data_IF_521595033714
#
_entry.id   IF_521595033714
#
_cell.length_a   1.000
_cell.length_b   1.000
_cell.length_c   1.000
_cell.angle_alpha   90.00
_cell.angle_beta   90.00
_cell.angle_gamma   90.00
#
_symmetry.space_group_name_H-M   'P 1'
#
loop_
_entity.id
_entity.type
_entity.pdbx_description
1 polymer ?
#
# COMPACT_ATOMS: atom_id res chain seq x y z
N UNK A 1 1.66 39.51 27.85
CA UNK A 1 1.10 39.10 26.61
C UNK A 1 1.87 37.78 26.82
N UNK A 2 0.86 36.90 27.74
CA UNK A 2 1.30 35.37 28.03
C UNK A 2 0.82 34.63 26.68
N UNK A 3 2.13 33.97 26.02
CA UNK A 3 1.85 32.85 25.25
C UNK A 3 1.17 31.75 25.44
N UNK A 4 -0.25 31.45 25.38
CA UNK A 4 -0.42 30.02 25.46
C UNK A 4 -0.03 29.30 24.64
N UNK A 5 0.76 28.18 25.04
CA UNK A 5 1.06 27.28 24.61
C UNK A 5 0.38 26.11 24.66
N UNK A 6 -0.35 26.07 23.97
CA UNK A 6 -1.46 24.79 23.57
C UNK A 6 -0.86 23.23 23.22
N UNK A 7 -0.42 22.92 24.25
CA UNK A 7 -0.47 21.42 24.02
C UNK A 7 -1.79 21.08 23.81
N UNK A 8 -1.61 20.89 22.06
CA UNK A 8 -2.58 20.07 21.37
C UNK A 8 -3.01 18.59 21.90
N UNK A 9 -3.76 18.57 23.16
CA UNK A 9 -4.02 16.80 23.41
C UNK A 9 -3.83 16.14 22.17
N UNK A 10 -3.84 14.40 22.13
CA UNK A 10 -4.00 13.60 21.04
C UNK A 10 -5.37 13.79 20.55
N UNK A 11 -5.72 14.07 19.68
CA UNK A 11 -7.34 14.27 19.28
C UNK A 11 -7.73 12.92 18.73
N UNK A 12 -8.07 11.84 19.73
CA UNK A 12 -8.37 10.79 19.64
C UNK A 12 -9.88 10.26 18.57
N UNK A 13 -8.90 10.87 17.52
CA UNK A 13 -9.86 10.54 16.13
C UNK A 13 -10.13 8.74 16.40
N UNK A 14 -11.28 8.59 15.77
CA UNK A 14 -11.46 7.24 15.21
C UNK A 14 -10.41 6.50 14.20
N UNK A 15 -10.25 5.17 14.11
CA UNK A 15 -9.90 4.70 13.11
C UNK A 15 -11.24 5.06 11.90
N UNK A 16 -10.83 5.73 10.87
CA UNK A 16 -11.38 6.27 9.55
C UNK A 16 -11.17 5.40 8.19
N UNK A 17 -12.52 5.08 7.84
CA UNK A 17 -12.50 4.47 6.49
C UNK A 17 -11.87 5.05 5.17
N UNK A 18 -10.82 4.54 5.03
CA UNK A 18 -9.67 5.53 3.95
C UNK A 18 -10.77 5.61 2.51
N UNK A 19 -10.54 6.49 1.76
CA UNK A 19 -11.16 6.81 0.50
C UNK A 19 -10.08 5.97 -0.57
N UNK A 20 -10.12 4.82 -1.40
CA UNK A 20 -8.95 4.64 -2.17
C UNK A 20 -9.29 5.22 -3.53
N UNK A 21 -8.00 5.89 -3.73
CA UNK A 21 -7.88 6.31 -5.65
C UNK A 21 -7.35 5.22 -6.15
N UNK A 22 -7.38 5.73 -7.46
CA UNK A 22 -6.43 4.87 -8.77
C UNK A 22 -5.13 5.07 -8.21
N UNK A 23 -4.18 4.00 -8.21
CA UNK A 23 -2.75 4.29 -8.01
C UNK A 23 -2.34 4.17 -6.44
N UNK A 24 -3.10 4.16 -5.80
CA UNK A 24 -2.57 3.83 -4.47
C UNK A 24 -2.78 2.86 -4.11
N UNK A 25 -0.79 2.73 -3.63
CA UNK A 25 -0.56 1.26 -3.54
C UNK A 25 0.71 0.95 -2.01
N UNK A 26 0.88 -0.12 -1.58
CA UNK A 26 2.07 -0.31 -0.48
C UNK A 26 2.63 -1.28 -1.00
N UNK A 27 3.72 -1.38 -0.59
CA UNK A 27 4.56 -2.57 -0.65
C UNK A 27 5.28 -3.31 1.17
N UNK A 28 5.19 -3.91 1.25
CA UNK A 28 5.26 -4.95 2.59
C UNK A 28 6.77 -5.71 2.21
N UNK A 29 7.85 -5.84 3.62
CA UNK A 29 8.11 -7.36 3.53
C UNK A 29 7.31 -8.48 4.58
N UNK A 30 7.48 -9.38 3.75
CA UNK A 30 6.72 -10.44 4.30
C UNK A 30 7.58 -11.71 4.71
N UNK A 31 7.47 -12.17 6.08
CA UNK A 31 7.88 -13.46 6.47
C UNK A 31 6.49 -14.33 6.96
N UNK A 32 6.69 -15.77 6.67
CA UNK A 32 5.86 -16.13 6.68
C UNK A 32 6.41 -17.75 7.09
N UNK A 33 5.80 -19.16 7.91
CA UNK A 33 5.92 -20.50 8.48
C UNK A 33 4.39 -21.13 7.49
N UNK A 34 5.18 -22.52 6.78
CA UNK A 34 4.21 -22.91 6.75
C UNK A 34 4.37 -24.07 7.02
N UNK A 35 4.03 -24.85 7.47
CA UNK A 35 3.52 -26.34 8.18
C UNK A 35 3.21 -27.24 7.64
N UNK A 36 2.67 -27.18 6.81
CA UNK A 36 2.11 -27.94 5.42
C UNK A 36 1.78 -27.16 4.00
N UNK A 37 1.59 -27.72 3.10
CA UNK A 37 1.49 -27.33 1.72
C UNK A 37 -0.15 -27.79 1.63
N UNK A 38 -1.01 -27.37 1.13
CA UNK A 38 -2.56 -27.80 1.09
C UNK A 38 -2.49 -28.75 -0.08
N UNK A 39 -3.22 -29.82 -0.26
CA UNK A 39 -3.15 -31.08 -1.05
C UNK A 39 -2.42 -32.28 -1.09
N UNK A 40 -0.88 -32.15 -0.08
CA UNK A 40 -0.11 -32.61 0.12
C UNK A 40 -0.72 -33.27 1.62
N UNK A 41 -0.42 -34.65 1.23
CA UNK A 41 -1.45 -35.80 2.38
C UNK A 41 -0.09 -36.17 3.29
N UNK A 42 -0.29 -36.29 4.52
CA UNK A 42 0.71 -37.21 5.49
C UNK A 42 1.72 -37.76 5.20
N UNK A 43 1.17 -38.79 4.15
CA UNK A 43 1.38 -39.89 3.21
C UNK A 43 2.21 -39.87 2.48
N UNK A 44 2.15 -38.69 1.88
CA UNK A 44 3.77 -38.29 0.69
C UNK A 44 4.71 -37.29 1.22
N UNK A 45 4.18 -36.90 2.71
CA UNK A 45 5.38 -36.37 3.54
C UNK A 45 4.88 -34.70 4.49
N UNK A 46 5.86 -34.31 4.61
CA UNK A 46 5.49 -33.10 6.19
C UNK A 46 6.57 -32.22 5.46
N UNK A 47 6.23 -30.96 5.56
CA UNK A 47 7.64 -30.00 5.69
C UNK A 47 7.46 -28.32 6.60
N UNK A 48 8.64 -28.02 7.12
CA UNK A 48 8.58 -26.89 7.65
C UNK A 48 8.89 -25.83 7.05
N UNK A 49 8.18 -24.67 6.04
CA UNK A 49 8.43 -24.14 5.00
C UNK A 49 8.98 -22.49 5.78
N UNK A 50 9.82 -21.87 5.96
CA UNK A 50 10.30 -20.47 6.03
C UNK A 50 10.14 -19.86 4.19
N UNK A 51 9.11 -18.73 4.65
CA UNK A 51 8.91 -17.89 3.42
C UNK A 51 9.53 -16.19 3.76
N UNK A 52 10.19 -15.67 2.69
CA UNK A 52 10.49 -14.40 2.94
C UNK A 52 10.42 -13.76 1.54
N UNK A 53 9.42 -12.96 1.52
CA UNK A 53 9.37 -11.79 0.42
C UNK A 53 8.61 -10.38 0.26
N UNK A 54 8.51 -10.46 -0.77
CA UNK A 54 8.10 -8.71 -0.80
C UNK A 54 6.44 -8.71 -1.40
N UNK A 55 5.65 -7.98 -0.63
CA UNK A 55 3.79 -8.14 -1.30
C UNK A 55 3.70 -6.52 -1.63
N UNK A 56 3.41 -6.62 -2.62
CA UNK A 56 2.56 -5.62 -3.41
C UNK A 56 0.98 -5.68 -3.31
N UNK A 57 0.72 -4.06 -2.84
CA UNK A 57 -0.90 -4.10 -3.12
C UNK A 57 -1.38 -2.63 -3.67
N UNK A 58 -2.19 -3.11 -5.10
CA UNK A 58 -2.40 -1.67 -5.78
C UNK A 58 -3.92 -1.50 -6.09
N UNK A 59 -4.09 -0.47 -5.71
CA UNK A 59 -5.65 0.02 -5.97
C UNK A 59 -5.85 0.37 -7.43
N UNK A 60 -6.73 -0.32 -8.76
CA UNK A 60 -6.71 -0.21 -10.25
C UNK A 60 -8.31 1.05 -10.31
N UNK A 61 -8.40 0.81 -8.96
CA UNK A 61 -10.06 1.91 -9.22
C UNK A 61 -11.41 1.40 -9.01
N UNK A 62 -12.14 2.22 -9.05
CA UNK A 62 -13.86 1.64 -9.02
C UNK A 62 -14.21 0.76 -9.70
N UNK A 63 -14.94 -0.12 -9.50
CA UNK A 63 -15.82 -1.32 -10.02
C UNK A 63 -16.97 -1.28 -9.96
N UNK A 64 -17.50 -2.64 -10.40
CA UNK A 64 -18.93 -3.08 -10.17
C UNK A 64 -18.92 -4.29 -10.59
N UNK A 65 -19.43 -5.18 -9.24
CA UNK A 65 -19.51 -6.47 -9.30
C UNK A 65 -21.06 -6.46 -9.31
N UNK A 66 -21.36 -7.69 -10.59
CA UNK A 66 -23.12 -7.90 -10.91
C UNK A 66 -23.64 -8.78 -8.99
N UNK A 67 -24.13 -8.95 -9.15
CA UNK A 67 -24.97 -9.57 -7.83
C UNK A 67 -26.56 -9.88 -8.02
N UNK A 68 -26.84 -10.50 -8.73
CA UNK A 68 -28.31 -11.11 -9.24
C UNK A 68 -28.94 -9.88 -10.28
N UNK A 69 -29.46 -9.37 -9.82
CA UNK A 69 -30.17 -8.06 -10.65
C UNK A 69 -29.89 -6.59 -10.06
N UNK A 70 -28.91 -6.96 -9.73
CA UNK A 70 -28.24 -5.48 -8.78
C UNK A 70 -26.28 -5.27 -9.49
N UNK A 71 -26.08 -3.90 -8.91
CA UNK A 71 -24.20 -3.82 -9.01
C UNK A 71 -24.13 -3.50 -7.68
N UNK A 72 -22.78 -3.95 -7.28
CA UNK A 72 -22.79 -3.53 -6.01
C UNK A 72 -21.75 -2.83 -6.49
N UNK A 73 -21.06 -1.52 -6.01
CA UNK A 73 -19.99 -0.49 -6.05
C UNK A 73 -19.14 -1.41 -4.96
N UNK A 74 -17.57 -1.15 -5.99
CA UNK A 74 -16.42 -1.59 -5.38
C UNK A 74 -15.36 -0.92 -5.61
N UNK A 75 -13.85 -1.29 -5.01
CA UNK A 75 -12.76 -1.10 -5.56
C UNK A 75 -11.95 -2.17 -6.15
N UNK A 76 -11.79 -2.53 -6.73
CA UNK A 76 -10.34 -3.25 -7.61
C UNK A 76 -8.77 -3.22 -6.80
N UNK A 77 -8.73 -4.42 -6.34
CA UNK A 77 -7.53 -4.37 -5.70
C UNK A 77 -6.96 -5.57 -6.46
N UNK A 78 -5.62 -5.16 -7.21
CA UNK A 78 -4.49 -6.25 -7.24
C UNK A 78 -3.42 -6.40 -6.08
N UNK A 79 -3.36 -7.66 -5.91
CA UNK A 79 -2.12 -8.09 -4.91
C UNK A 79 -1.03 -9.06 -5.08
N UNK A 80 0.33 -8.50 -5.53
CA UNK A 80 1.10 -9.62 -6.10
C UNK A 80 2.26 -9.63 -4.78
N UNK A 81 2.75 -11.31 -4.50
CA UNK A 81 3.45 -11.21 -3.91
C UNK A 81 5.16 -12.18 -4.33
N UNK A 82 5.96 -12.04 -4.52
CA UNK A 82 6.97 -12.99 -4.73
C UNK A 82 8.25 -13.13 -3.55
N UNK A 83 8.91 -13.89 -3.80
CA UNK A 83 9.82 -14.90 -2.53
C UNK A 83 10.43 -15.55 -2.77
N UNK A 84 11.41 -16.45 -1.14
CA UNK A 84 12.01 -17.27 -1.58
C UNK A 84 11.41 -18.27 -0.45
N UNK A 85 11.99 -19.71 -0.22
CA UNK A 85 11.37 -20.48 0.65
C UNK A 85 12.09 -21.11 1.30
N UNK A 86 12.61 -21.19 2.20
CA UNK A 86 13.36 -22.88 2.55
C UNK A 86 12.94 -23.27 3.78
N UNK A 87 13.43 -24.33 4.03
CA UNK A 87 13.16 -25.38 5.29
C UNK A 87 13.61 -26.69 5.17
N UNK A 88 12.71 -27.61 5.83
CA UNK A 88 12.67 -29.24 5.51
C UNK A 88 11.36 -29.69 5.08
N UNK A 89 11.87 -31.04 4.14
CA UNK A 89 10.60 -31.41 3.93
C UNK A 89 10.87 -32.96 3.98
N UNK A 90 10.19 -33.99 4.64
CA UNK A 90 10.40 -35.30 4.94
C UNK A 90 9.26 -36.12 3.95
N UNK A 91 10.07 -36.98 3.30
CA UNK A 91 8.67 -37.97 2.60
C UNK A 91 9.52 -39.11 3.45
N UNK A 92 8.08 -40.13 3.41
CA UNK A 92 7.94 -41.53 4.21
C UNK A 92 8.58 -42.45 3.40
N UNK A 93 9.85 -43.10 4.52
CA UNK A 93 10.59 -44.10 3.68
C UNK A 93 11.94 -42.95 3.54
N UNK A 94 12.08 -41.79 3.56
CA UNK A 94 13.24 -41.35 3.72
C UNK A 94 13.96 -40.54 4.80
N UNK A 95 14.80 -40.00 4.87
CA UNK A 95 15.39 -39.19 5.87
C UNK A 95 14.75 -37.72 5.54
N UNK A 96 15.19 -36.44 6.62
CA UNK A 96 14.90 -35.12 6.22
C UNK A 96 15.71 -34.41 5.23
N UNK A 97 15.00 -34.09 4.30
CA UNK A 97 16.00 -33.44 3.07
C UNK A 97 15.86 -31.30 3.12
N UNK A 98 16.72 -30.96 2.76
CA UNK A 98 16.67 -29.23 3.04
C UNK A 98 15.74 -29.25 1.39
N UNK A 99 15.01 -27.99 1.88
CA UNK A 99 14.32 -27.46 0.43
C UNK A 99 14.39 -26.28 0.57
N UNK A 100 14.81 -25.09 -0.98
CA UNK A 100 14.85 -23.85 -1.09
C UNK A 100 14.29 -23.71 -2.25
N UNK A 101 13.76 -22.69 -2.94
CA UNK A 101 12.66 -22.64 -3.51
C UNK A 101 12.44 -21.05 -4.07
N UNK A 102 11.12 -20.65 -4.35
CA UNK A 102 10.50 -19.53 -4.88
C UNK A 102 8.94 -19.64 -4.65
N UNK A 103 8.63 -18.96 -4.22
CA UNK A 103 6.74 -18.46 -4.25
C UNK A 103 6.24 -17.25 -4.70
N UNK A 104 5.55 -17.22 -5.72
CA UNK A 104 4.51 -16.20 -6.86
C UNK A 104 3.32 -16.31 -6.13
N UNK A 105 2.30 -14.97 -6.03
CA UNK A 105 0.82 -15.24 -5.85
C UNK A 105 0.47 -13.65 -6.82
N UNK A 106 0.00 -14.03 -7.19
CA UNK A 106 -1.15 -12.96 -8.13
C UNK A 106 -2.43 -12.83 -7.78
N UNK A 107 -3.08 -11.86 -7.33
CA UNK A 107 -4.76 -12.12 -7.06
C UNK A 107 -5.11 -11.08 -7.07
N UNK A 108 -6.41 -10.55 -7.72
CA UNK A 108 -7.42 -9.72 -8.12
C UNK A 108 -8.78 -9.69 -7.15
N UNK A 109 -8.88 -8.53 -6.30
CA UNK A 109 -10.01 -8.42 -4.97
C UNK A 109 -10.79 -7.54 -5.46
N UNK A 110 -11.93 -7.76 -4.99
CA UNK A 110 -13.16 -6.70 -5.21
C UNK A 110 -13.25 -6.50 -3.36
N UNK A 111 -13.28 -5.33 -3.39
CA UNK A 111 -13.47 -4.85 -1.80
C UNK A 111 -14.54 -3.90 -1.85
N UNK A 112 -16.00 -4.48 -1.31
CA UNK A 112 -16.86 -3.68 -1.06
C UNK A 112 -16.97 -1.73 -0.44
N UNK A 113 -17.65 -1.12 -0.78
CA UNK A 113 -17.14 -0.02 -0.58
C UNK A 113 -17.40 0.79 0.76
N UNK A 114 -18.28 -0.34 1.36
CA UNK A 114 -19.09 0.56 2.63
C UNK A 114 -17.64 -0.05 4.34
N UNK A 115 -17.50 -1.19 4.08
CA UNK A 115 -16.63 -1.69 4.63
C UNK A 115 -14.98 -2.12 4.12
N UNK A 116 -14.59 -1.79 3.20
CA UNK A 116 -13.82 -3.00 2.00
C UNK A 116 -13.41 -4.44 2.62
N UNK A 117 -14.64 -4.88 2.91
CA UNK A 117 -14.34 -6.71 2.76
C UNK A 117 -14.52 -7.55 1.25
N UNK A 118 -13.76 -7.84 1.05
CA UNK A 118 -13.64 -8.69 -0.41
C UNK A 118 -14.61 -9.64 -0.67
N UNK A 119 -15.40 -8.94 -1.92
CA UNK A 119 -16.52 -10.01 -2.34
C UNK A 119 -16.57 -10.30 -3.21
N UNK A 120 -15.50 -10.64 -4.11
CA UNK A 120 -14.85 -11.26 -4.76
C UNK A 120 -13.45 -11.52 -4.66
N UNK A 121 -12.76 -12.53 -4.95
CA UNK A 121 -11.58 -12.96 -5.15
C UNK A 121 -11.13 -13.73 -6.51
N UNK A 122 -10.14 -13.76 -7.07
CA UNK A 122 -9.51 -13.98 -7.93
C UNK A 122 -7.84 -14.72 -8.31
N UNK A 123 -7.11 -15.38 -7.63
CA UNK A 123 -5.73 -15.78 -7.53
C UNK A 123 -5.51 -16.81 -7.82
N UNK A 124 -3.94 -16.61 -7.95
CA UNK A 124 -2.98 -17.87 -8.22
C UNK A 124 -2.05 -18.15 -7.77
N UNK A 125 -1.55 -19.17 -6.63
CA UNK A 125 -0.07 -19.09 -5.85
C UNK A 125 0.63 -20.34 -6.45
N UNK A 126 1.79 -20.14 -7.02
CA UNK A 126 2.77 -20.87 -7.09
C UNK A 126 3.99 -20.78 -5.77
N UNK A 127 4.33 -22.42 -5.90
CA UNK A 127 5.56 -22.79 -4.94
C UNK A 127 6.16 -24.02 -6.00
N UNK A 128 7.78 -23.25 -6.11
CA UNK A 128 8.68 -24.37 -6.71
C UNK A 128 9.81 -24.24 -5.72
N UNK A 129 10.07 -25.31 -5.86
CA UNK A 129 10.87 -25.63 -4.41
C UNK A 129 11.47 -27.10 -4.94
N UNK A 130 13.06 -26.52 -4.87
CA UNK A 130 14.13 -27.72 -5.02
C UNK A 130 14.45 -28.93 -3.32
N UNK A 131 14.05 -29.94 -4.16
CA UNK A 131 14.37 -30.99 -2.72
C UNK A 131 15.75 -31.65 -3.09
N UNK A 132 16.91 -31.84 -1.54
CA UNK A 132 17.84 -32.38 -2.09
C UNK A 132 17.73 -33.40 -1.41
N UNK A 133 17.72 -34.56 -1.92
CA UNK A 133 17.93 -35.97 -1.11
C UNK A 133 19.14 -36.54 -2.01
N UNK A 134 19.70 -37.57 -1.96
CA UNK A 134 20.43 -38.37 -3.15
C UNK A 134 20.75 -37.59 -4.28
N UNK A 135 19.26 -37.34 -4.90
CA UNK A 135 19.22 -36.99 -6.24
C UNK A 135 18.68 -35.53 -6.20
N UNK A 136 18.97 -34.70 -6.39
CA UNK A 136 17.76 -33.47 -6.44
C UNK A 136 16.50 -33.58 -7.50
N UNK A 137 15.10 -33.65 -6.63
CA UNK A 137 13.80 -32.96 -7.38
C UNK A 137 13.30 -32.03 -7.08
N UNK A 138 12.23 -31.62 -8.39
CA UNK A 138 11.67 -30.80 -8.08
C UNK A 138 10.02 -30.69 -7.50
N UNK A 139 10.09 -29.88 -6.45
CA UNK A 139 8.35 -30.02 -5.52
C UNK A 139 8.02 -28.56 -6.32
N UNK A 140 6.79 -29.13 -7.26
CA UNK A 140 6.25 -27.73 -7.50
C UNK A 140 4.57 -27.90 -7.35
N UNK A 141 4.27 -26.82 -6.46
CA UNK A 141 2.85 -26.93 -6.38
C UNK A 141 2.02 -25.55 -6.43
N UNK A 142 0.74 -25.77 -7.55
CA UNK A 142 -0.04 -24.24 -7.65
C UNK A 142 -1.55 -24.52 -7.33
N UNK A 143 -1.86 -23.20 -6.75
CA UNK A 143 -3.16 -23.22 -6.31
C UNK A 143 -3.89 -22.30 -7.20
N UNK A 144 -4.82 -22.26 -7.47
CA UNK A 144 -5.54 -21.08 -8.21
C UNK A 144 -7.06 -21.06 -7.57
N UNK A 145 -7.47 -20.27 -6.70
CA UNK A 145 -8.66 -20.31 -5.87
C UNK A 145 -9.20 -18.89 -6.61
N UNK A 146 -10.69 -19.26 -6.71
CA UNK A 146 -11.74 -18.11 -6.92
C UNK A 146 -12.81 -18.11 -5.87
N UNK A 147 -13.12 -17.02 -5.31
CA UNK A 147 -14.25 -16.79 -4.48
C UNK A 147 -14.79 -15.78 -4.70
N UNK A 148 -16.51 -15.95 -3.86
CA UNK A 148 -17.70 -15.08 -4.13
C UNK A 148 -17.85 -14.92 -2.70
N UNK A 149 -17.86 -13.50 -1.95
CA UNK A 149 -18.87 -13.73 -0.56
C UNK A 149 -19.63 -13.06 -0.58
N UNK A 150 -20.93 -13.30 -0.03
CA UNK A 150 -22.39 -12.96 0.59
C UNK A 150 -22.32 -12.47 1.97
N UNK A 151 -22.42 -10.60 2.26
CA UNK A 151 -22.01 -10.26 3.49
C UNK A 151 -23.19 -10.04 4.15
N UNK A 152 -24.01 -10.72 5.35
CA UNK A 152 -25.64 -10.38 5.60
C UNK A 152 -25.59 -9.34 6.53
N UNK A 153 -24.65 -8.70 6.68
CA UNK A 153 -24.78 -6.94 7.54
C UNK A 153 -23.36 -6.64 7.01
N UNK A 154 -23.46 -5.36 6.49
CA UNK A 154 -22.33 -4.61 6.32
C UNK A 154 -21.87 -4.21 7.96
N UNK A 155 -20.53 -3.93 8.70
CA UNK A 155 -20.51 -3.47 9.57
C UNK A 155 -19.74 -2.34 9.15
N UNK A 156 -19.75 -1.11 10.68
CA UNK A 156 -19.61 -0.22 10.57
C UNK A 156 -18.41 -0.12 10.77
N UNK A 157 -17.24 0.50 9.62
CA UNK A 157 -15.77 0.73 9.77
C UNK A 157 -15.58 1.98 10.58
N UNK A 158 -15.77 2.87 10.66
CA UNK A 158 -15.08 3.90 11.38
C UNK A 158 -15.36 3.58 13.43
N UNK A 159 -14.43 3.59 13.81
CA UNK A 159 -14.36 2.57 15.17
C UNK A 159 -13.16 3.52 15.94
N UNK A 160 -13.82 3.95 17.30
CA UNK A 160 -13.24 4.26 18.52
C UNK A 160 -12.44 3.09 19.06
N UNK A 161 -11.29 3.28 19.95
CA UNK A 161 -10.94 2.23 20.73
C UNK A 161 -11.73 1.98 21.47
N UNK A 162 -11.28 0.96 21.66
CA UNK A 162 -12.33 -0.34 22.79
C UNK A 162 -13.86 -0.31 21.80
N UNK A 163 -13.92 -0.44 20.72
CA UNK A 163 -15.14 -1.07 19.98
C UNK A 163 -14.68 -1.88 18.80
N UNK A 164 -15.98 -2.51 18.68
CA UNK A 164 -15.64 -3.91 17.83
C UNK A 164 -16.53 -3.34 16.33
N UNK A 165 -16.66 -4.21 15.66
CA UNK A 165 -17.32 -4.90 14.61
C UNK A 165 -17.26 -6.18 13.96
N UNK A 166 -18.47 -6.48 13.26
CA UNK A 166 -18.59 -7.74 12.78
C UNK A 166 -19.97 -8.06 11.76
N UNK A 167 -19.35 -8.94 11.05
CA UNK A 167 -20.19 -9.46 9.80
C UNK A 167 -19.81 -10.64 9.18
N UNK A 168 -21.48 -12.13 9.36
CA UNK A 168 -21.46 -12.80 8.67
C UNK A 168 -20.96 -13.24 7.44
N UNK A 169 -20.23 -13.77 7.14
CA UNK A 169 -19.97 -14.08 5.90
C UNK A 169 -20.50 -15.73 4.81
N UNK A 170 -20.91 -15.57 3.85
CA UNK A 170 -20.91 -16.97 3.39
C UNK A 170 -20.14 -16.90 2.03
N UNK A 171 -19.07 -17.95 1.82
CA UNK A 171 -18.46 -17.82 1.05
C UNK A 171 -18.32 -19.13 0.10
N UNK A 172 -18.42 -18.59 -0.87
CA UNK A 172 -18.20 -19.58 -1.90
C UNK A 172 -17.13 -19.81 -2.56
N UNK A 173 -16.04 -20.97 -2.45
CA UNK A 173 -14.89 -21.57 -2.59
C UNK A 173 -14.44 -22.21 -3.80
N UNK A 174 -13.88 -22.05 -5.09
CA UNK A 174 -13.68 -23.39 -5.63
C UNK A 174 -12.10 -22.86 -6.09
N UNK A 175 -10.98 -23.89 -5.53
CA UNK A 175 -10.12 -24.34 -5.27
C UNK A 175 -9.60 -25.20 -6.04
N UNK A 176 -8.62 -24.60 -6.96
CA UNK A 176 -8.01 -26.26 -7.83
C UNK A 176 -6.04 -25.74 -7.70
N UNK A 177 -5.38 -27.25 -7.06
CA UNK A 177 -4.78 -27.68 -7.54
C UNK A 177 -3.55 -28.27 -7.64
N UNK A 178 -2.62 -28.18 -8.16
CA UNK A 178 -1.61 -29.44 -8.88
C UNK A 178 -0.25 -29.34 -8.52
N UNK A 179 0.34 -30.94 -8.01
CA UNK A 179 0.86 -30.95 -7.34
C UNK A 179 1.73 -31.98 -8.12
N UNK A 180 3.54 -31.36 -8.23
CA UNK A 180 4.13 -32.29 -8.70
C UNK A 180 5.50 -32.45 -7.93
N UNK A 181 5.78 -34.03 -7.83
CA UNK A 181 6.91 -34.42 -6.98
C UNK A 181 7.33 -35.89 -7.75
N UNK A 182 8.79 -35.80 -7.38
CA UNK A 182 9.55 -37.14 -8.15
C UNK A 182 9.00 -37.52 -9.61
N UNK A 183 8.51 -36.46 -10.25
CA UNK A 183 8.37 -36.60 -11.64
C UNK A 183 6.53 -37.44 -11.55
N UNK A 184 5.63 -37.19 -10.97
CA UNK A 184 4.38 -37.87 -10.86
C UNK A 184 3.29 -36.33 -10.21
N UNK A 185 2.54 -36.08 -11.45
CA UNK A 185 1.94 -34.62 -11.09
C UNK A 185 0.10 -35.24 -10.66
N UNK A 186 0.14 -34.86 -9.74
CA UNK A 186 -1.98 -35.02 -8.64
C UNK A 186 -2.43 -33.39 -8.83
N UNK A 187 -3.38 -33.69 -9.54
CA UNK A 187 -4.56 -32.37 -9.57
C UNK A 187 -5.78 -32.67 -8.12
N UNK A 188 -6.58 -31.55 -7.93
CA UNK A 188 -6.93 -31.77 -7.45
C UNK A 188 -8.32 -30.17 -7.66
N UNK A 189 -9.58 -30.69 -7.92
CA UNK A 189 -10.37 -29.31 -7.56
C UNK A 189 -11.41 -29.97 -6.87
N UNK A 190 -11.92 -28.74 -5.86
CA UNK A 190 -12.41 -28.27 -4.47
C UNK A 190 -13.10 -27.51 -4.85
N UNK A 191 -15.06 -27.57 -4.63
CA UNK A 191 -15.44 -26.40 -4.59
C UNK A 191 -16.68 -26.54 -3.27
N UNK A 192 -16.45 -25.59 -2.49
CA UNK A 192 -17.21 -25.56 -1.15
C UNK A 192 -17.98 -24.21 -0.54
N UNK A 193 -19.00 -24.44 -0.15
CA UNK A 193 -19.45 -23.18 1.15
C UNK A 193 -18.89 -23.07 2.17
N UNK A 194 -18.16 -21.76 2.51
CA UNK A 194 -17.70 -21.73 4.28
C UNK A 194 -18.67 -20.85 4.67
N UNK A 195 -19.22 -20.90 5.60
CA UNK A 195 -19.73 -19.81 6.37
C UNK A 195 -18.92 -19.07 7.69
N UNK A 196 -18.83 -18.20 8.15
CA UNK A 196 -17.67 -17.33 8.60
C UNK A 196 -18.05 -16.08 9.30
N UNK A 197 -17.07 -15.74 10.27
CA UNK A 197 -18.02 -14.51 10.92
C UNK A 197 -16.17 -13.55 10.74
N UNK A 198 -16.58 -12.59 10.30
CA UNK A 198 -15.54 -11.46 10.52
C UNK A 198 -15.75 -10.59 11.50
N UNK A 199 -14.99 -10.49 12.18
CA UNK A 199 -14.67 -9.76 13.51
C UNK A 199 -13.23 -8.68 13.42
N UNK A 200 -13.14 -7.24 13.90
CA UNK A 200 -12.43 -6.59 14.25
C UNK A 200 -12.78 -5.87 15.41
N UNK A 201 -11.82 -5.90 16.41
CA UNK A 201 -11.59 -5.04 17.64
C UNK A 201 -10.89 -4.16 17.74
N UNK A 202 -11.01 -2.67 17.61
CA UNK A 202 -10.07 -1.62 18.20
C UNK A 202 -9.41 -1.76 19.61
N UNK A 203 -7.80 -2.17 20.01
CA UNK A 203 -7.62 -2.01 21.31
C UNK A 203 -7.10 -1.04 22.01
N UNK A 204 -6.15 -0.70 20.94
CA UNK A 204 -5.25 0.45 21.32
C UNK A 204 -4.57 1.25 20.64
N UNK A 205 -4.34 2.43 20.62
CA UNK A 205 -3.44 3.33 19.58
C UNK A 205 -2.13 3.45 19.87
N UNK A 206 -1.10 3.11 18.88
CA UNK A 206 0.45 2.89 19.70
C UNK A 206 0.94 3.78 18.63
N UNK A 207 2.41 4.07 18.67
CA UNK A 207 3.32 4.21 17.40
C UNK A 207 4.13 3.03 17.32
N UNK A 208 3.97 2.63 15.61
CA UNK A 208 4.48 1.41 15.33
C UNK A 208 5.59 2.02 14.25
N UNK A 209 7.05 1.26 14.58
CA UNK A 209 7.76 1.98 13.95
C UNK A 209 8.11 0.53 12.81
N UNK A 210 8.45 1.08 11.51
CA UNK A 210 8.38 -0.44 10.19
C UNK A 210 9.50 0.31 9.63
N UNK A 211 9.91 0.02 8.02
CA UNK A 211 11.04 0.18 6.98
C UNK A 211 10.55 1.54 6.77
N UNK A 212 9.09 2.05 6.37
CA UNK A 212 8.61 2.79 5.87
C UNK A 212 8.10 4.52 6.67
N UNK A 213 8.96 3.95 8.14
CA UNK A 213 8.91 5.10 9.21
C UNK A 213 7.49 5.14 10.01
N UNK A 214 7.51 5.77 11.14
CA UNK A 214 7.36 5.78 12.96
C UNK A 214 5.39 6.49 12.41
N UNK A 215 4.73 5.23 13.14
CA UNK A 215 3.42 5.75 12.31
C UNK A 215 2.42 5.94 13.81
N UNK A 216 1.46 6.59 13.76
CA UNK A 216 0.26 6.59 14.48
C UNK A 216 -0.40 5.24 14.00
N UNK A 217 -0.93 4.15 14.57
CA UNK A 217 -1.59 2.94 14.26
C UNK A 217 -2.77 2.40 15.33
N UNK A 218 -3.71 2.46 14.79
CA UNK A 218 -4.79 1.51 15.69
C UNK A 218 -4.55 -0.37 15.88
N UNK A 219 -4.01 -0.29 17.06
CA UNK A 219 -3.80 -1.69 17.33
C UNK A 219 -5.19 -2.81 16.63
N UNK A 220 -5.21 -3.51 15.85
CA UNK A 220 -6.75 -4.04 16.02
C UNK A 220 -5.74 -6.03 16.17
N UNK A 221 -7.25 -6.48 17.09
CA UNK A 221 -7.48 -8.42 16.98
C UNK A 221 -8.29 -8.39 15.60
N UNK A 222 -8.49 -9.01 14.61
CA UNK A 222 -9.48 -9.14 13.66
C UNK A 222 -9.09 -10.70 13.19
N UNK A 223 -10.40 -10.85 12.26
CA UNK A 223 -10.60 -12.16 11.15
C UNK A 223 -9.09 -11.79 10.52
N UNK A 224 -8.20 -12.87 9.83
CA UNK A 224 -7.50 -12.56 9.32
C UNK A 224 -8.22 -12.55 8.07
N UNK A 225 -8.17 -11.90 6.87
CA UNK A 225 -8.92 -11.56 5.56
C UNK A 225 -7.65 -12.45 4.52
N UNK A 226 -6.85 -13.24 4.78
CA UNK A 226 -5.82 -13.57 3.99
C UNK A 226 -5.00 -13.35 4.29
N UNK A 227 -3.44 -13.50 4.47
CA UNK A 227 -1.95 -13.39 4.75
C UNK A 227 -1.39 -13.59 3.25
N UNK A 228 -0.83 -12.38 2.96
CA UNK A 228 -0.14 -12.61 1.63
C UNK A 228 1.32 -13.36 1.23
N UNK A 229 1.23 -14.44 0.71
CA UNK A 229 2.69 -15.52 1.37
C UNK A 229 1.78 -16.83 1.35
N UNK A 230 0.78 -17.08 2.30
CA UNK A 230 0.40 -18.14 2.81
C UNK A 230 -0.80 -18.68 1.94
N UNK A 231 -0.87 -20.12 1.61
CA UNK A 231 -1.53 -20.23 0.64
C UNK A 231 -3.32 -20.09 0.80
N UNK A 232 -3.92 -19.93 -0.32
CA UNK A 232 -5.55 -19.52 -0.11
C UNK A 232 -6.08 -20.61 0.29
N UNK A 233 -6.96 -20.14 1.51
CA UNK A 233 -7.52 -21.38 2.03
C UNK A 233 -7.03 -21.74 3.69
N UNK A 234 -5.47 -21.55 3.55
CA UNK A 234 -5.26 -21.58 5.06
C UNK A 234 -5.72 -20.87 6.16
N UNK A 235 -6.53 -20.64 6.87
CA UNK A 235 -6.97 -20.08 8.01
C UNK A 235 -5.77 -19.42 8.99
N UNK A 236 -5.35 -18.61 8.70
CA UNK A 236 -4.98 -17.33 9.62
C UNK A 236 -6.14 -17.46 10.69
N UNK A 237 -6.39 -17.95 12.04
CA UNK A 237 -7.35 -17.88 12.30
C UNK A 237 -7.57 -17.08 13.33
N UNK A 238 -6.50 -15.75 13.70
CA UNK A 238 -6.93 -14.43 13.78
C UNK A 238 -5.45 -14.01 13.57
N UNK A 239 -5.76 -12.31 12.98
CA UNK A 239 -4.31 -11.75 13.12
C UNK A 239 -4.45 -10.68 14.09
N UNK A 240 -3.64 -10.04 14.31
CA UNK A 240 -3.07 -8.84 14.94
C UNK A 240 -2.31 -7.99 13.63
N UNK A 241 -3.49 -6.92 13.31
CA UNK A 241 -3.06 -5.96 12.94
C UNK A 241 -3.23 -4.29 13.04
N UNK A 242 -1.84 -3.58 12.46
CA UNK A 242 -2.27 -2.03 12.99
C UNK A 242 -2.11 -0.92 11.72
N UNK A 243 -3.43 -0.65 11.81
CA UNK A 243 -3.89 0.01 10.52
C UNK A 243 -3.22 1.62 11.20
N UNK A 244 -2.94 2.28 9.99
CA UNK A 244 -3.10 3.89 10.18
C UNK A 244 -3.68 4.62 9.59
N UNK A 245 -4.13 5.27 9.46
CA UNK A 245 -5.07 6.77 9.03
C UNK A 245 -4.56 7.53 8.28
N UNK A 246 -3.28 7.70 8.78
CA UNK A 246 -2.02 8.54 7.08
C UNK A 246 -1.54 7.47 6.22
N UNK A 247 -1.70 6.35 6.43
CA UNK A 247 -1.01 5.20 5.17
C UNK A 247 -2.67 4.62 4.73
N UNK A 248 -3.50 5.46 5.13
CA UNK A 248 -4.86 4.06 4.80
C UNK A 248 -5.00 3.01 4.53
N UNK A 249 -3.78 2.38 5.09
CA UNK A 249 -4.13 0.81 5.47
C UNK A 249 -2.56 0.18 6.28
N UNK A 250 -2.81 -1.23 6.24
CA UNK A 250 -2.00 -1.51 7.48
C UNK A 250 -0.41 -1.43 7.17
N UNK A 251 0.43 -0.69 8.28
CA UNK A 251 1.60 -0.38 9.01
C UNK A 251 1.97 -1.51 9.25
N UNK A 252 1.96 -2.99 9.71
CA UNK A 252 2.06 -3.99 10.02
C UNK A 252 0.68 -5.14 10.33
N UNK A 253 1.19 -6.19 10.05
CA UNK A 253 0.23 -7.31 10.56
C UNK A 253 0.46 -8.68 10.82
N UNK A 254 0.48 -9.21 11.65
CA UNK A 254 0.67 -10.52 12.18
C UNK A 254 0.16 -11.60 12.28
N UNK A 255 -0.01 -12.63 11.50
CA UNK A 255 -0.70 -13.61 11.58
C UNK A 255 -0.56 -14.90 12.62
N UNK A 256 -1.95 -15.40 12.89
CA UNK A 256 -1.66 -16.52 14.07
C UNK A 256 -1.88 -17.81 13.85
N UNK A 257 -1.42 -19.68 14.32
CA UNK A 257 -2.54 -19.82 14.05
C UNK A 257 -2.25 -20.89 15.38
N UNK A 258 -3.15 -21.65 16.13
CA UNK A 258 -3.52 -22.13 17.51
C UNK A 258 -2.29 -21.44 18.12
N UNK A 259 -2.61 -19.99 18.55
CA UNK A 259 -1.84 -19.13 19.09
C UNK A 259 -0.41 -18.97 19.21
N UNK A 260 -0.01 -19.21 18.02
CA UNK A 260 1.78 -19.44 18.14
C UNK A 260 1.84 -18.12 16.62
N UNK A 261 2.54 -17.72 16.51
CA UNK A 261 2.65 -16.79 15.73
C UNK A 261 3.34 -17.21 14.13
N UNK A 262 2.60 -16.86 12.64
CA UNK A 262 3.03 -17.82 11.65
C UNK A 262 3.05 -16.64 10.68
N UNK A 263 2.92 -15.89 11.03
CA UNK A 263 3.66 -14.36 9.78
C UNK A 263 3.57 -13.07 10.20
N UNK A 264 4.57 -12.32 9.44
CA UNK A 264 4.50 -10.71 9.62
C UNK A 264 4.57 -10.37 8.47
N UNK A 265 3.54 -9.04 8.31
CA UNK A 265 4.02 -8.06 7.34
C UNK A 265 4.16 -6.91 7.86
N UNK A 266 5.27 -6.57 6.87
CA UNK A 266 5.90 -4.57 7.22
C UNK A 266 6.04 -3.55 6.63
N UNK A 267 5.21 -2.68 6.56
CA UNK A 267 5.46 -1.74 5.47
C UNK A 267 6.81 -0.97 4.96
N UNK A 268 6.93 -1.50 3.73
CA UNK A 268 8.36 -0.94 3.36
C UNK A 268 7.89 0.63 2.69
N UNK A 269 7.25 0.75 1.94
CA UNK A 269 6.92 1.74 1.07
C UNK A 269 5.90 2.05 0.57
N UNK A 270 4.71 2.98 0.22
CA UNK A 270 4.23 3.06 0.07
C UNK A 270 3.38 4.54 -0.73
N UNK A 271 1.95 4.65 -1.27
CA UNK A 271 1.61 6.30 -1.86
C UNK A 271 0.11 5.78 -1.76
N UNK A 272 -0.29 6.59 -0.58
CA UNK A 272 -1.64 6.80 -0.62
C UNK A 272 -2.35 8.04 -0.09
N UNK A 273 -3.37 8.68 -0.70
CA UNK A 273 -3.93 9.63 -0.75
C UNK A 273 -3.18 10.64 -1.80
N UNK A 274 -3.68 11.45 -2.33
CA UNK A 274 -3.28 12.20 -3.24
C UNK A 274 -1.94 13.28 -2.60
N UNK A 275 -0.67 12.62 -2.89
CA UNK A 275 0.50 13.52 -2.71
C UNK A 275 0.00 14.96 -2.31
N UNK A 276 0.76 15.67 -1.29
CA UNK A 276 0.29 17.02 -0.88
C UNK A 276 0.58 17.72 -2.38
N UNK A 277 -0.61 18.61 -2.91
CA UNK A 277 -0.18 19.47 -3.97
C UNK A 277 1.31 19.86 -4.05
N UNK A 278 1.91 19.20 -4.86
CA UNK A 278 3.47 19.69 -5.18
C UNK A 278 3.38 21.11 -5.45
N UNK A 279 3.87 21.98 -4.37
CA UNK A 279 3.56 23.94 -4.89
C UNK A 279 4.02 23.76 -6.01
N UNK A 280 4.59 22.80 -6.95
CA UNK A 280 5.26 23.12 -8.30
C UNK A 280 4.37 22.30 -8.93
N UNK A 281 3.69 21.88 -9.12
CA UNK A 281 2.30 20.99 -9.71
C UNK A 281 1.17 22.34 -9.93
N UNK A 282 0.47 22.83 -8.87
CA UNK A 282 -0.87 23.76 -8.65
C UNK A 282 -0.21 25.20 -8.95
N UNK A 283 0.75 25.81 -8.01
CA UNK A 283 1.64 26.70 -8.84
C UNK A 283 2.55 27.70 -9.23
N UNK A 284 3.45 26.28 -8.94
CA UNK A 284 4.91 26.88 -9.74
C UNK A 284 4.98 26.44 -10.82
N UNK A 285 4.13 26.02 -11.48
CA UNK A 285 4.55 25.93 -13.32
C UNK A 285 3.86 27.18 -13.56
N UNK A 286 2.69 27.81 -13.39
CA UNK A 286 2.58 29.46 -13.47
C UNK A 286 2.93 30.38 -13.33
N UNK A 287 3.58 30.19 -12.30
CA UNK A 287 4.68 31.48 -10.89
C UNK A 287 6.08 30.85 -12.50
N UNK A 288 6.45 29.98 -12.55
CA UNK A 288 7.46 30.12 -13.07
C UNK A 288 7.29 30.65 -15.06
N UNK A 289 5.93 30.53 -15.65
CA UNK A 289 5.87 31.35 -16.58
C UNK A 289 5.59 32.64 -16.67
N UNK A 290 5.32 33.04 -15.54
CA UNK A 290 5.12 34.59 -15.12
C UNK A 290 6.23 34.99 -14.77
N UNK A 291 7.17 34.45 -14.14
CA UNK A 291 8.99 35.16 -14.15
C UNK A 291 9.80 35.24 -15.14
N UNK A 292 9.10 33.91 -15.83
CA UNK A 292 10.04 34.34 -17.55
C UNK A 292 9.44 35.15 -18.46
N UNK A 293 8.19 35.02 -18.38
CA UNK A 293 7.79 36.59 -18.65
C UNK A 293 7.98 37.75 -18.70
N UNK A 294 7.87 38.18 -17.00
CA UNK A 294 8.57 39.04 -16.54
C UNK A 294 9.72 39.58 -16.58
N UNK A 295 10.70 38.78 -16.82
CA UNK A 295 11.96 38.67 -17.02
C UNK A 295 12.26 38.90 -18.44
N UNK A 296 11.74 38.26 -19.25
CA UNK A 296 11.62 38.85 -20.83
C UNK A 296 11.15 40.37 -21.02
N UNK A 297 9.94 40.46 -20.50
CA UNK A 297 9.79 41.94 -20.99
C UNK A 297 10.36 43.22 -20.24
N UNK A 298 11.13 42.82 -19.14
CA UNK A 298 12.46 43.69 -18.64
C UNK A 298 13.26 43.63 -19.52
N UNK A 299 13.86 42.72 -19.67
CA UNK A 299 14.69 43.02 -20.78
C UNK A 299 14.97 43.56 -21.62
N UNK A 300 13.60 43.39 -22.64
CA UNK A 300 13.38 44.14 -23.70
C UNK A 300 13.11 45.91 -23.55
N UNK A 301 12.52 45.84 -22.04
CA UNK A 301 12.55 47.46 -21.65
C UNK A 301 13.60 47.83 -21.28
N UNK A 302 14.71 46.76 -20.62
CA UNK A 302 16.12 47.90 -20.40
C UNK A 302 16.85 47.89 -22.01
N UNK A 303 16.58 46.87 -22.75
CA UNK A 303 17.27 46.75 -24.03
C UNK A 303 16.87 48.05 -24.84
N UNK A 304 15.60 48.73 -25.26
CA UNK A 304 14.98 49.86 -25.36
C UNK A 304 15.45 51.36 -24.62
N UNK A 305 15.19 50.91 -23.49
CA UNK A 305 16.21 52.13 -22.94
C UNK A 305 18.04 52.12 -23.09
N UNK A 306 18.38 51.02 -23.08
CA UNK A 306 20.15 51.05 -23.51
C UNK A 306 20.09 51.34 -25.16
N UNK A 307 19.34 51.13 -25.77
CA UNK A 307 18.88 51.54 -27.36
C UNK A 307 18.83 53.31 -27.60
N UNK A 308 17.67 54.00 -26.54
CA UNK A 308 17.67 55.43 -26.77
C UNK A 308 18.90 56.13 -26.06
N UNK A 309 19.51 55.25 -25.04
CA UNK A 309 20.69 56.06 -24.44
C UNK A 309 21.83 56.01 -25.81
N UNK A 310 21.93 55.24 -26.11
CA UNK A 310 23.36 55.38 -27.38
C UNK A 310 22.83 56.21 -28.27
N UNK A 311 21.72 56.22 -28.82
CA UNK A 311 21.13 56.84 -29.74
C UNK A 311 21.46 58.66 -29.53
N UNK A 312 21.04 58.62 -28.30
CA UNK A 312 21.07 60.18 -27.69
C UNK A 312 22.75 60.43 -27.19
N UNK A 313 24.10 59.69 -27.81
CA UNK A 313 25.15 59.75 -27.52
C UNK A 313 26.10 59.85 -28.60
N UNK A 314 25.41 60.65 -29.66
CA UNK A 314 25.66 60.25 -31.11
C UNK A 314 25.54 61.43 -31.32
N UNK A 315 25.72 63.09 -31.42
CA UNK A 315 25.46 64.26 -31.63
C UNK A 315 26.70 65.74 -30.32
N UNK A 316 27.07 66.08 -31.46
CA UNK A 316 28.60 66.82 -31.18
C UNK A 316 28.39 67.85 -30.45
N UNK A 317 29.75 68.25 -29.73
CA UNK A 317 29.58 69.74 -28.66
C UNK A 317 29.15 70.88 -29.01
N UNK A 318 27.86 71.71 -28.71
CA UNK A 318 27.83 73.17 -28.52
C UNK A 318 28.53 73.81 -27.71
N UNK A 319 29.26 75.26 -27.90
CA UNK A 319 30.07 75.60 -27.33
C UNK A 319 29.60 76.88 -25.79
N UNK A 320 30.81 76.71 -25.10
CA UNK A 320 30.49 77.23 -23.95
C UNK A 320 29.54 79.15 -23.98
N UNK A 321 29.05 79.62 -22.86
CA UNK A 321 28.98 80.83 -22.57
C UNK A 321 28.18 81.18 -21.11
N UNK A 322 28.78 81.66 -20.30
CA UNK A 322 28.29 82.24 -18.93
C UNK A 322 28.47 84.02 -18.81
N UNK A 323 28.21 84.75 -18.06
CA UNK A 323 27.26 84.92 -17.14
C UNK A 323 26.06 86.22 -16.71
N UNK A 324 25.72 86.67 -15.50
CA UNK A 324 25.00 87.60 -15.36
C UNK A 324 23.98 87.93 -14.20
N UNK A 325 23.85 88.28 -13.29
CA UNK A 325 24.60 89.50 -12.19
C UNK A 325 23.92 89.71 -11.19
N UNK A 326 24.52 90.08 -9.97
CA UNK A 326 23.55 91.33 -8.74
C UNK A 326 22.49 90.70 -7.92
N UNK A 327 22.64 90.80 -6.87
CA UNK A 327 23.04 91.85 -5.43
C UNK A 327 22.89 92.89 -5.31
N UNK A 328 21.92 93.66 -4.51
CA UNK A 328 21.90 93.50 -3.00
C UNK A 328 20.89 94.50 -2.04
N UNK A 329 21.02 94.16 -0.92
CA UNK A 329 20.66 94.76 0.31
C UNK A 329 19.88 96.15 0.44
N UNK A 330 18.98 95.99 1.27
CA UNK A 330 18.34 97.27 2.37
C UNK A 330 18.82 97.29 4.07
N UNK A 331 18.96 98.30 4.13
CA UNK A 331 19.32 98.83 5.39
C UNK A 331 19.05 99.95 6.20
N UNK A 332 18.64 99.61 7.42
CA UNK A 332 18.60 100.33 8.80
C UNK A 332 17.55 101.64 8.46
N UNK A 333 16.40 101.51 9.15
CA UNK A 333 16.15 102.40 10.54
C UNK A 333 15.11 101.75 11.49
#
# INVERSE_FOLDING_TARGET
>A
MTVSLGIAGPTTAALQKPTYSTGDHWIYITTASISSFPGLNSSQGSGQFGLVGQVEVRVIGPAEVPRGNTSVHTVQVLTRATGFLNGTFRTPGFGPADITGTFTTDMTEFWENQAYLPIASTGTTSYVAHVTYILPTDLVVNFRANATTSISAVPTFDLDVGQHASANLVTHVDLNSTFTFFGQTRSQRNATDLSSTWQRDVLSRENVTVEAGTFSSYRLNQTAAGFSGLPLGISAGNETAFFSNDVGYYTKREAYENGSRVGETRLKSYSFGSAPPSWLGTWGLPLLVIAVVAGTLLAIVFWRRRKSRIRRRASPPAPADAPGSGGGNDRAR
#
